data_IF_545577059840
#
_entry.id   IF_545577059840
#
_cell.length_a   1.000
_cell.length_b   1.000
_cell.length_c   1.000
_cell.angle_alpha   90.00
_cell.angle_beta   90.00
_cell.angle_gamma   90.00
#
_symmetry.space_group_name_H-M   'P 1'
#
loop_
_entity.id
_entity.type
_entity.pdbx_description
1 polymer ?
#
# COMPACT_ATOMS: atom_id res chain seq x y z
N UNK A 1 -4.83 -13.47 -7.70
CA UNK A 1 -4.43 -12.71 -6.35
C UNK A 1 -2.63 -13.30 -6.40
N UNK A 2 -1.84 -12.48 -6.53
CA UNK A 2 -0.73 -13.05 -6.39
C UNK A 2 -0.23 -13.78 -5.16
N UNK A 3 1.02 -13.78 -4.56
CA UNK A 3 1.82 -14.48 -3.40
C UNK A 3 1.93 -13.16 -2.55
N UNK A 4 2.33 -12.43 -3.29
CA UNK A 4 2.98 -10.94 -2.94
C UNK A 4 2.27 -10.45 -1.95
N UNK A 5 1.02 -10.29 -3.28
CA UNK A 5 -0.15 -9.49 -2.49
C UNK A 5 -1.02 -10.11 -1.03
N UNK A 6 -0.90 -11.65 -1.15
CA UNK A 6 -1.54 -11.88 -0.12
C UNK A 6 -0.74 -12.11 1.01
N UNK A 7 1.14 -12.19 1.18
CA UNK A 7 1.80 -11.78 2.43
C UNK A 7 1.56 -10.81 2.60
N UNK A 8 1.67 -9.48 1.55
CA UNK A 8 1.62 -7.93 2.41
C UNK A 8 -0.21 -7.79 2.72
N UNK A 9 -0.75 -8.64 2.46
CA UNK A 9 -2.36 -8.13 2.66
C UNK A 9 -2.67 -8.56 4.36
N UNK A 10 -1.72 -10.12 4.63
CA UNK A 10 -1.46 -11.01 6.07
C UNK A 10 -0.94 -9.98 6.84
N UNK A 11 -0.08 -9.50 6.45
CA UNK A 11 1.21 -8.56 7.39
C UNK A 11 0.53 -7.36 7.44
N UNK A 12 -0.16 -6.74 6.91
CA UNK A 12 -0.62 -5.05 7.57
C UNK A 12 -2.00 -5.18 8.19
N UNK A 13 -2.99 -6.57 7.83
CA UNK A 13 -3.47 -6.92 8.71
C UNK A 13 -3.20 -6.87 10.17
N UNK A 14 -2.11 -7.59 10.66
CA UNK A 14 -1.48 -7.79 11.89
C UNK A 14 -1.10 -6.64 12.20
N UNK A 15 -0.40 -5.77 11.38
CA UNK A 15 0.30 -4.51 11.79
C UNK A 15 -1.04 -3.48 12.69
N UNK A 16 -2.05 -3.97 11.59
CA UNK A 16 -3.33 -2.97 11.59
C UNK A 16 -4.17 -3.46 13.26
N UNK A 17 -3.74 -4.38 13.58
CA UNK A 17 -4.94 -4.68 14.54
C UNK A 17 -5.89 -5.49 14.25
N UNK A 18 -6.21 -5.49 13.13
CA UNK A 18 -7.55 -6.18 12.41
C UNK A 18 -8.65 -5.12 12.50
N UNK A 19 -8.03 -3.81 12.77
CA UNK A 19 -9.29 -2.66 12.64
C UNK A 19 -10.31 -2.02 11.71
N UNK A 20 -11.16 -2.12 12.24
CA UNK A 20 -12.44 -1.23 10.95
C UNK A 20 -11.74 -0.92 9.87
N UNK A 21 -10.90 0.20 10.29
CA UNK A 21 -9.88 1.05 9.48
C UNK A 21 -8.89 0.24 8.21
N UNK A 22 -8.61 -0.94 8.42
CA UNK A 22 -7.80 -1.57 7.55
C UNK A 22 -9.06 -2.27 6.96
N UNK A 23 -10.15 -3.24 7.12
CA UNK A 23 -11.11 -3.37 6.47
C UNK A 23 -11.90 -2.45 5.75
N UNK A 24 -11.80 -1.46 5.75
CA UNK A 24 -12.52 -0.39 5.13
C UNK A 24 -11.18 -0.42 3.98
N UNK A 25 -9.75 0.25 4.16
CA UNK A 25 -9.20 0.35 2.94
C UNK A 25 -8.59 -1.39 2.19
N UNK A 26 -8.93 -1.66 2.75
CA UNK A 26 -8.87 -3.37 1.94
C UNK A 26 -9.88 -3.57 1.03
N UNK A 27 -11.05 -2.68 0.94
CA UNK A 27 -12.02 -2.94 0.69
C UNK A 27 -12.18 -1.78 -0.30
N UNK A 28 -12.70 -0.96 -0.53
CA UNK A 28 -12.33 0.61 -1.10
C UNK A 28 -12.19 0.21 -2.46
N UNK A 29 -12.80 0.65 -3.36
CA UNK A 29 -12.40 0.73 -4.56
C UNK A 29 -12.29 2.10 -5.37
N UNK A 30 -12.40 2.90 -4.38
CA UNK A 30 -12.35 4.33 -4.22
C UNK A 30 -10.61 4.62 -4.27
N UNK A 31 -9.78 5.24 -5.60
CA UNK A 31 -8.72 5.92 -5.84
C UNK A 31 -8.44 7.03 -5.14
N UNK A 32 -9.79 7.74 -4.70
CA UNK A 32 -9.30 9.30 -4.14
C UNK A 32 -9.09 8.78 -3.12
N UNK A 33 -10.30 8.12 -1.77
CA UNK A 33 -9.91 7.49 -0.79
C UNK A 33 -8.52 6.98 -0.14
N UNK A 34 -8.01 6.00 -1.05
CA UNK A 34 -6.90 5.55 -1.05
C UNK A 34 -5.61 6.88 -1.50
N UNK A 35 -5.90 8.17 -2.18
CA UNK A 35 -4.78 9.09 -1.96
C UNK A 35 -4.94 9.90 -0.82
N UNK A 36 -5.88 10.04 -0.24
CA UNK A 36 -6.14 10.87 0.66
C UNK A 36 -5.64 10.04 2.19
N UNK A 37 -5.31 8.92 1.93
CA UNK A 37 -4.44 8.62 2.78
C UNK A 37 -2.95 8.59 2.98
N UNK A 38 -2.36 8.78 1.63
CA UNK A 38 -0.92 8.70 1.52
C UNK A 38 -0.65 10.45 1.84
N UNK A 39 -1.53 11.59 1.43
CA UNK A 39 -1.35 12.71 2.04
C UNK A 39 -1.77 13.39 3.42
N UNK A 40 -2.73 12.25 4.43
CA UNK A 40 -3.24 12.64 5.45
C UNK A 40 -1.82 12.28 6.46
N UNK A 41 -1.65 13.49 7.45
CA UNK A 41 -0.65 13.76 8.47
C UNK A 41 -1.12 12.65 9.54
N UNK A 42 -0.49 11.88 10.32
CA UNK A 42 -0.73 11.48 11.07
C UNK A 42 -1.09 9.45 10.92
N UNK A 43 -0.89 9.86 9.24
CA UNK A 43 -1.43 7.88 9.25
C UNK A 43 -0.27 6.74 9.54
N UNK A 44 -0.55 5.59 9.79
CA UNK A 44 0.02 4.83 10.65
C UNK A 44 1.00 3.86 9.09
N UNK A 45 2.31 3.81 9.47
CA UNK A 45 2.62 3.33 8.24
C UNK A 45 1.98 2.12 6.96
N UNK A 46 1.53 0.89 7.59
CA UNK A 46 0.91 -0.02 7.68
C UNK A 46 -0.26 0.48 6.51
N UNK A 47 -1.13 2.00 6.90
CA UNK A 47 -1.87 2.35 5.90
C UNK A 47 -1.69 2.98 4.42
N UNK A 48 -0.18 3.51 4.67
CA UNK A 48 -0.02 4.26 3.49
C UNK A 48 0.78 3.44 2.63
N UNK A 49 1.22 2.15 3.29
CA UNK A 49 1.85 1.09 2.69
C UNK A 49 1.08 0.48 1.96
N UNK A 50 -1.01 -0.17 2.45
CA UNK A 50 -1.76 -0.11 1.68
C UNK A 50 -2.20 0.38 0.51
N UNK A 51 -2.44 1.26 1.01
CA UNK A 51 -2.94 3.11 -0.05
C UNK A 51 -2.01 2.94 -1.61
N UNK A 52 -0.63 3.10 -1.60
CA UNK A 52 0.70 3.05 -2.25
C UNK A 52 0.44 1.92 -3.08
N UNK A 53 0.38 0.58 -2.59
CA UNK A 53 0.41 -0.44 -2.76
C UNK A 53 -1.09 -0.82 -4.15
N UNK A 54 -1.81 -0.79 -3.53
CA UNK A 54 -3.53 -0.80 -4.39
C UNK A 54 -3.53 0.51 -5.34
N UNK A 55 -2.87 1.21 -4.87
CA UNK A 55 -2.88 2.59 -6.32
C UNK A 55 -2.27 2.39 -7.24
N UNK A 56 -0.75 1.44 -6.90
CA UNK A 56 0.04 1.47 -7.96
C UNK A 56 -0.39 -0.17 -8.53
N UNK A 57 -1.33 -1.20 -8.16
CA UNK A 57 -1.91 -2.29 -9.03
C UNK A 57 -2.55 -1.53 -9.72
N UNK A 58 -3.19 -0.80 -9.29
CA UNK A 58 -4.38 0.02 -10.37
C UNK A 58 -3.76 1.21 -11.29
N UNK A 59 -2.41 1.02 -11.50
CA UNK A 59 -1.84 1.97 -12.52
C UNK A 59 -2.34 3.59 -11.82
N UNK A 60 -2.31 3.31 -11.13
CA UNK A 60 -2.33 5.45 -10.38
C UNK A 60 -1.08 6.05 -9.93
N UNK A 61 -0.23 6.72 -11.10
CA UNK A 61 0.37 7.48 -10.81
C UNK A 61 0.77 8.30 -9.22
N UNK A 62 -0.28 8.18 -8.44
CA UNK A 62 -0.23 9.32 -7.21
C UNK A 62 0.10 8.21 -6.18
N UNK A 63 0.80 6.75 -6.35
CA UNK A 63 1.34 6.05 -5.57
C UNK A 63 2.79 6.26 -5.61
N UNK A 64 3.51 6.81 -7.09
CA UNK A 64 4.76 6.65 -6.83
C UNK A 64 5.89 7.60 -6.01
N UNK A 65 5.49 8.78 -5.58
CA UNK A 65 6.22 8.76 -4.60
C UNK A 65 6.36 8.12 -2.91
N UNK A 66 5.15 7.65 -2.37
CA UNK A 66 4.93 6.71 -2.10
C UNK A 66 5.75 5.23 -1.47
N UNK A 67 5.51 5.07 -3.01
CA UNK A 67 6.18 3.33 -3.52
C UNK A 67 7.90 3.65 -3.19
N UNK A 68 8.18 4.82 -4.05
CA UNK A 68 9.31 4.93 -4.13
C UNK A 68 10.21 5.15 -2.46
N UNK A 69 9.62 6.04 -1.68
CA UNK A 69 9.71 6.07 -0.29
C UNK A 69 9.86 4.74 0.64
N UNK A 70 8.79 4.17 0.41
CA UNK A 70 9.07 2.65 0.96
C UNK A 70 9.81 1.63 0.61
N UNK A 71 10.65 1.88 -0.83
CA UNK A 71 12.01 0.96 -0.92
C UNK A 71 12.79 1.22 -0.20
N UNK A 72 13.09 2.79 0.17
CA UNK A 72 13.91 3.12 1.23
C UNK A 72 14.18 2.53 2.62
N UNK A 73 12.75 2.27 2.72
CA UNK A 73 12.48 1.68 4.35
C UNK A 73 13.74 0.83 5.36
N UNK A 74 14.14 0.19 3.97
CA UNK A 74 15.40 -0.95 4.50
C UNK A 74 14.16 -1.95 5.65
N UNK A 75 13.00 -2.15 4.95
CA UNK A 75 12.85 -3.28 5.71
C UNK A 75 12.06 -4.38 3.96
N UNK A 76 13.09 -5.45 4.57
CA UNK A 76 12.72 -6.38 3.17
C UNK A 76 11.85 -6.43 2.70
N UNK A 77 10.45 -7.05 3.87
CA UNK A 77 8.64 -7.23 2.89
C UNK A 77 8.20 -6.13 2.50
N UNK A 78 8.67 -4.69 2.61
CA UNK A 78 8.55 -3.60 2.04
C UNK A 78 8.81 -3.11 1.18
N UNK A 79 10.03 -3.17 1.00
CA UNK A 79 11.16 -3.12 -0.22
C UNK A 79 10.03 -4.13 -1.26
N UNK A 80 10.35 -5.32 -1.32
CA UNK A 80 9.73 -6.36 -1.85
C UNK A 80 7.69 -5.73 -2.64
N UNK A 81 7.31 -5.70 -1.82
CA UNK A 81 5.65 -4.99 -2.18
C UNK A 81 6.10 -3.72 -2.99
N UNK A 82 6.84 -2.81 -2.83
CA UNK A 82 6.93 -1.83 -3.38
C UNK A 82 7.47 -1.38 -4.61
N UNK A 83 8.59 -2.71 -4.41
CA UNK A 83 8.92 -2.84 -6.02
C UNK A 83 8.31 -3.51 -6.56
N UNK A 84 7.45 -4.57 -6.64
CA UNK A 84 6.55 -4.96 -7.33
C UNK A 84 4.86 -4.13 -7.37
N UNK A 85 4.70 -3.17 -6.57
CA UNK A 85 3.68 -2.06 -7.17
C UNK A 85 4.16 -1.03 -8.12
N UNK A 86 5.33 -1.05 -7.68
CA UNK A 86 6.21 0.01 -9.04
C UNK A 86 6.09 -0.85 -10.53
N UNK A 87 6.76 -1.88 -10.36
CA UNK A 87 6.68 -2.49 -12.01
C UNK A 87 4.98 -2.86 -12.68
N UNK A 88 4.28 -2.77 -11.59
CA UNK A 88 2.82 -2.95 -12.26
C UNK A 88 2.19 -1.12 -12.78
N UNK A 89 3.17 -0.45 -11.90
CA UNK A 89 2.73 1.59 -12.14
C UNK A 89 3.50 1.94 -13.65
N UNK A 90 4.48 1.42 -14.33
CA UNK A 90 4.88 1.64 -15.02
C UNK A 90 5.51 0.64 -16.19
N UNK A 91 4.36 -0.77 -16.46
CA UNK A 91 3.56 -1.45 -17.37
C UNK A 91 2.73 -0.77 -18.23
#
# INVERSE_FOLDING_TARGET
>A
MDEESRSLTERLRQEAGGTAEYRRLARTEDPDELAAVLTAAGRPLWARELAAFRLGLAGDRRAFESLVLLLNHRDPPRCASAAYALARLGD
#
